data_IF_194206451595
#
_entry.id   IF_194206451595
#
_cell.length_a   1.000
_cell.length_b   1.000
_cell.length_c   1.000
_cell.angle_alpha   90.00
_cell.angle_beta   90.00
_cell.angle_gamma   90.00
#
_symmetry.space_group_name_H-M   'P 1'
#
loop_
_entity.id
_entity.type
_entity.pdbx_description
1 polymer ?
#
# COMPACT_ATOMS: atom_id res chain seq x y z
N UNK A 1 -7.62 24.14 -3.85
CA UNK A 1 -7.94 24.33 -5.51
C UNK A 1 -8.57 25.25 -5.88
N UNK A 2 -9.58 25.85 -5.69
CA UNK A 2 -10.56 26.81 -6.50
C UNK A 2 -9.82 28.19 -6.18
N UNK A 3 -9.76 28.83 -4.62
CA UNK A 3 -9.06 29.75 -4.34
C UNK A 3 -7.76 29.86 -5.24
N UNK A 4 -6.28 28.80 -5.47
CA UNK A 4 -5.34 28.99 -6.17
C UNK A 4 -5.21 29.22 -7.89
N UNK A 5 -6.72 28.77 -8.31
CA UNK A 5 -7.00 28.77 -9.25
C UNK A 5 -7.46 30.31 -9.76
N UNK A 6 -8.41 30.99 -9.09
CA UNK A 6 -8.76 32.60 -8.99
C UNK A 6 -7.76 33.40 -8.89
N UNK A 7 -7.19 32.98 -7.70
CA UNK A 7 -6.08 34.47 -7.43
C UNK A 7 -4.77 33.63 -7.79
N UNK A 8 -4.62 32.71 -8.65
CA UNK A 8 -3.05 32.25 -9.17
C UNK A 8 -1.68 32.13 -8.28
N UNK A 9 -2.66 32.42 -6.75
CA UNK A 9 -1.19 32.62 -5.92
C UNK A 9 -1.46 31.48 -4.70
N UNK A 10 -0.32 30.28 -5.11
CA UNK A 10 0.04 29.21 -3.86
C UNK A 10 -0.37 29.74 -2.71
N UNK A 11 0.41 30.53 -2.39
CA UNK A 11 0.27 30.79 -0.87
C UNK A 11 -1.09 31.13 0.01
N UNK A 12 -2.17 31.04 -0.65
CA UNK A 12 -3.44 31.25 -0.30
C UNK A 12 -3.56 29.97 0.19
N UNK A 13 -3.23 28.30 -0.83
CA UNK A 13 -3.81 27.58 -0.26
C UNK A 13 -3.38 27.37 0.56
N UNK A 14 -1.89 26.87 0.85
CA UNK A 14 -0.65 26.63 1.77
C UNK A 14 -1.30 27.22 3.00
N UNK A 15 -1.52 28.65 3.15
CA UNK A 15 -1.86 29.15 4.79
C UNK A 15 -3.27 28.49 4.89
N UNK A 16 -4.22 28.37 3.82
CA UNK A 16 -5.94 27.60 4.48
C UNK A 16 -5.08 26.14 5.45
N UNK A 17 -4.52 25.41 4.33
CA UNK A 17 -4.54 24.08 4.38
C UNK A 17 -3.47 24.11 6.49
N UNK A 18 -2.78 25.26 6.17
CA UNK A 18 -2.03 24.74 7.46
C UNK A 18 -2.86 25.14 8.41
N UNK A 19 -3.95 26.40 8.35
CA UNK A 19 -4.90 26.68 9.25
C UNK A 19 -5.80 26.16 9.42
N UNK A 20 -6.26 25.06 8.69
CA UNK A 20 -7.56 23.72 8.43
C UNK A 20 -6.72 22.83 9.28
N UNK A 21 -5.28 22.45 9.55
CA UNK A 21 -3.88 21.65 10.36
C UNK A 21 -4.43 21.43 11.49
N UNK A 22 -4.34 23.14 11.72
CA UNK A 22 -4.30 23.39 13.17
C UNK A 22 -5.26 23.43 14.07
N UNK A 23 -6.87 24.20 13.45
CA UNK A 23 -8.32 23.72 13.58
C UNK A 23 -8.49 22.78 14.00
N UNK A 24 -8.11 21.90 13.03
CA UNK A 24 -8.44 20.66 13.21
C UNK A 24 -7.97 19.63 14.56
N UNK A 25 -6.99 19.89 14.72
CA UNK A 25 -5.73 19.40 15.62
C UNK A 25 -6.63 19.91 17.41
N UNK A 26 -7.16 20.95 17.52
CA UNK A 26 -7.50 21.87 18.89
C UNK A 26 -9.36 20.67 19.06
N UNK A 27 -9.72 21.14 17.82
CA UNK A 27 -11.22 20.05 18.07
C UNK A 27 -11.15 18.50 18.00
N UNK A 28 -9.69 17.70 17.46
CA UNK A 28 -9.44 16.15 17.89
C UNK A 28 -9.23 16.53 19.49
N UNK A 29 -8.04 17.34 20.17
CA UNK A 29 -7.59 17.52 21.36
C UNK A 29 -8.97 17.90 22.45
N UNK A 30 -9.98 18.19 22.19
CA UNK A 30 -11.40 18.54 22.65
C UNK A 30 -12.37 17.52 22.42
N UNK A 31 -11.83 16.47 20.87
CA UNK A 31 -13.08 15.18 21.70
C UNK A 31 -12.16 14.50 22.42
N UNK A 32 -10.50 14.13 22.25
CA UNK A 32 -10.61 13.14 23.11
C UNK A 32 -10.36 13.59 24.58
N UNK A 33 -10.30 14.71 25.06
CA UNK A 33 -10.94 14.88 25.97
C UNK A 33 -11.86 14.89 26.74
N UNK A 34 -12.93 15.30 25.74
CA UNK A 34 -14.21 14.19 26.05
C UNK A 34 -14.27 12.94 26.36
N UNK A 35 -14.06 12.29 25.36
CA UNK A 35 -13.91 10.80 25.46
C UNK A 35 -13.08 10.18 26.56
N UNK A 36 -12.27 10.50 26.61
CA UNK A 36 -10.92 9.86 27.60
C UNK A 36 -10.90 11.11 28.70
N UNK A 37 -11.75 11.02 29.81
CA UNK A 37 -11.65 12.68 30.84
C UNK A 37 -10.53 11.75 32.29
N UNK A 38 -10.39 10.75 31.69
CA UNK A 38 -9.21 10.03 33.17
C UNK A 38 -7.78 10.10 32.55
N UNK A 39 -7.52 10.67 31.38
CA UNK A 39 -6.16 10.75 30.40
C UNK A 39 -5.83 12.37 31.02
N UNK A 40 -5.04 12.31 32.12
CA UNK A 40 -4.41 13.53 32.32
C UNK A 40 -3.39 13.92 31.66
N UNK A 41 -2.97 15.19 31.30
CA UNK A 41 -2.23 15.68 30.51
C UNK A 41 -0.65 15.85 31.64
N UNK A 42 -0.81 15.47 32.26
CA UNK A 42 0.40 15.94 33.48
C UNK A 42 1.90 15.29 33.13
N UNK A 43 2.74 16.56 32.49
CA UNK A 43 4.16 16.06 31.86
C UNK A 43 5.00 15.76 32.85
N UNK A 44 4.37 15.56 34.88
CA UNK A 44 5.66 15.55 35.64
C UNK A 44 5.34 13.85 35.88
N UNK A 45 4.16 13.63 35.81
CA UNK A 45 2.98 12.42 36.20
C UNK A 45 3.58 11.43 35.32
N UNK A 46 4.02 11.85 33.81
CA UNK A 46 4.27 11.22 32.51
C UNK A 46 6.03 11.30 32.51
N UNK A 47 6.91 12.25 33.28
CA UNK A 47 8.44 11.69 33.60
C UNK A 47 8.67 10.28 34.36
N UNK A 48 7.66 10.32 35.39
CA UNK A 48 7.65 9.26 36.20
C UNK A 48 7.01 7.65 35.49
N UNK A 49 6.39 7.85 35.50
CA UNK A 49 5.89 6.55 34.55
C UNK A 49 6.92 6.16 33.41
N UNK A 50 7.31 7.42 32.62
CA UNK A 50 8.75 6.65 31.17
C UNK A 50 9.63 6.02 31.96
N UNK A 51 10.17 6.25 33.78
CA UNK A 51 11.20 5.48 34.75
C UNK A 51 10.24 4.01 34.68
N UNK A 52 9.09 4.15 35.33
CA UNK A 52 8.08 2.98 35.43
C UNK A 52 8.10 1.93 34.55
N UNK A 53 7.83 2.54 33.50
CA UNK A 53 7.72 1.36 32.14
C UNK A 53 8.88 2.02 30.77
N UNK A 54 9.88 1.54 31.34
CA UNK A 54 10.98 1.64 29.55
C UNK A 54 11.10 1.01 28.47
N UNK A 55 10.42 0.37 28.85
CA UNK A 55 9.48 -0.73 27.60
C UNK A 55 9.36 0.09 26.25
N UNK A 56 8.06 1.04 27.14
CA UNK A 56 7.47 1.59 26.08
C UNK A 56 8.22 2.83 24.96
N UNK A 57 9.53 3.74 25.92
CA UNK A 57 9.91 4.32 25.22
C UNK A 57 11.09 3.79 24.52
N UNK A 58 11.50 2.55 24.79
CA UNK A 58 12.56 1.48 23.67
C UNK A 58 11.30 1.49 22.75
N UNK A 59 9.97 0.70 22.47
CA UNK A 59 9.69 0.81 21.17
C UNK A 59 8.97 1.70 20.76
N UNK A 60 8.76 2.69 21.17
CA UNK A 60 8.74 4.20 20.57
C UNK A 60 9.86 4.66 19.73
N UNK A 61 10.97 4.40 20.25
CA UNK A 61 12.41 4.93 19.69
C UNK A 61 12.69 4.06 18.19
N UNK A 62 12.36 2.55 18.32
CA UNK A 62 12.49 1.34 17.52
C UNK A 62 10.80 1.95 16.05
N UNK A 63 9.76 2.25 16.44
CA UNK A 63 9.10 2.86 15.45
C UNK A 63 9.65 4.24 14.95
N UNK A 64 9.87 4.77 15.88
CA UNK A 64 10.40 6.13 15.29
C UNK A 64 11.41 6.52 14.15
N UNK A 65 12.65 5.06 14.05
CA UNK A 65 13.51 4.88 13.59
C UNK A 65 12.87 4.39 11.70
N UNK A 66 11.56 3.33 12.23
CA UNK A 66 10.95 2.66 11.10
C UNK A 66 9.66 3.92 10.70
N UNK A 67 9.40 5.16 10.96
CA UNK A 67 8.78 6.07 10.54
C UNK A 67 9.63 7.46 9.88
N UNK A 68 10.90 7.58 10.43
CA UNK A 68 11.86 8.51 9.67
C UNK A 68 12.29 7.43 7.92
N UNK A 69 12.58 6.31 8.18
CA UNK A 69 12.87 5.22 7.16
C UNK A 69 11.37 5.54 5.93
N UNK A 70 10.48 5.16 6.19
CA UNK A 70 9.67 5.41 5.56
C UNK A 70 9.53 6.58 4.95
N UNK A 71 9.16 7.82 5.93
CA UNK A 71 9.37 9.12 5.47
C UNK A 71 10.41 9.33 4.07
N UNK A 72 11.13 9.23 4.60
CA UNK A 72 12.48 9.48 3.66
C UNK A 72 11.94 8.49 1.89
N UNK A 73 12.05 7.36 2.13
CA UNK A 73 11.63 6.43 1.14
C UNK A 73 10.03 7.21 0.24
N UNK A 74 9.32 7.75 0.93
CA UNK A 74 7.84 8.00 0.25
C UNK A 74 8.45 9.34 -0.23
N UNK A 75 9.31 10.35 -0.01
CA UNK A 75 9.43 11.56 -0.03
C UNK A 75 10.75 11.85 -1.35
N UNK A 76 11.58 10.92 -1.29
CA UNK A 76 12.57 11.03 -2.31
C UNK A 76 12.48 10.97 -3.75
N UNK A 77 11.65 10.38 -3.78
CA UNK A 77 10.91 9.47 -5.49
C UNK A 77 11.06 10.93 -5.60
N UNK A 78 9.97 11.91 -5.84
CA UNK A 78 9.77 13.11 -6.71
C UNK A 78 10.86 13.62 -6.61
N UNK A 79 11.86 14.09 -5.88
CA UNK A 79 12.86 14.82 -5.91
C UNK A 79 13.95 14.12 -7.35
N UNK A 80 14.28 13.21 -7.09
CA UNK A 80 15.25 12.46 -7.56
C UNK A 80 14.45 12.00 -9.37
N UNK A 81 13.51 11.87 -10.06
CA UNK A 81 12.85 12.48 -10.63
C UNK A 81 13.01 14.14 -11.28
N UNK A 82 12.85 15.13 -10.73
CA UNK A 82 13.50 15.88 -11.08
C UNK A 82 15.13 16.00 -11.71
N UNK A 83 15.71 15.69 -10.50
CA UNK A 83 17.12 15.84 -10.66
C UNK A 83 17.51 14.80 -12.11
N UNK A 84 16.84 13.73 -12.63
CA UNK A 84 17.44 12.76 -13.52
C UNK A 84 16.71 13.23 -14.55
N UNK A 85 15.60 14.26 -14.77
CA UNK A 85 14.95 13.79 -15.96
C UNK A 85 14.45 15.51 -16.12
N UNK A 86 13.05 16.18 -15.68
CA UNK A 86 12.83 17.64 -15.91
C UNK A 86 11.43 17.62 -14.79
N UNK A 87 11.30 18.82 -14.46
CA UNK A 87 10.16 19.76 -14.01
C UNK A 87 9.12 19.00 -14.36
N UNK A 88 9.04 18.76 -15.83
CA UNK A 88 7.52 18.80 -16.49
C UNK A 88 7.14 17.08 -16.25
N UNK A 89 8.32 16.49 -16.15
CA UNK A 89 8.41 14.57 -16.01
C UNK A 89 8.20 14.46 -14.75
N UNK A 90 8.34 15.42 -13.39
CA UNK A 90 7.78 15.30 -11.97
C UNK A 90 6.20 15.78 -12.15
N UNK A 91 6.09 16.57 -12.89
CA UNK A 91 4.34 16.56 -12.87
C UNK A 91 3.73 15.76 -13.59
N UNK A 92 3.41 14.83 -14.71
CA UNK A 92 3.69 14.08 -15.18
C UNK A 92 3.70 12.37 -14.17
N UNK A 93 4.78 12.40 -13.81
CA UNK A 93 5.09 11.34 -12.74
C UNK A 93 3.84 11.91 -11.97
N UNK A 94 3.90 12.77 -11.20
CA UNK A 94 2.93 13.07 -10.29
C UNK A 94 1.26 13.08 -10.52
N UNK A 95 0.85 13.17 -11.82
CA UNK A 95 -0.60 12.83 -12.21
C UNK A 95 -0.74 11.07 -12.11
N UNK A 96 0.10 10.42 -12.18
CA UNK A 96 0.06 8.88 -12.03
C UNK A 96 0.03 8.33 -10.73
N UNK A 97 0.86 8.71 -9.84
CA UNK A 97 0.70 8.44 -8.65
C UNK A 97 -0.10 9.20 -7.17
N UNK A 98 -0.49 9.80 -8.05
CA UNK A 98 -1.60 10.65 -7.43
C UNK A 98 -2.94 9.97 -7.45
N UNK A 99 -3.63 9.03 -8.41
CA UNK A 99 -4.02 8.38 -8.56
C UNK A 99 -3.81 6.87 -7.88
N UNK A 100 -2.58 6.68 -7.96
CA UNK A 100 -2.38 4.98 -7.51
C UNK A 100 -2.54 5.55 -5.99
N UNK A 101 -1.89 6.21 -5.42
CA UNK A 101 -2.08 6.79 -3.75
C UNK A 101 -3.15 7.19 -3.18
N UNK A 102 -3.63 7.35 -3.83
CA UNK A 102 -5.27 8.02 -3.32
C UNK A 102 -6.06 6.64 -3.11
N UNK A 103 -5.83 6.00 -4.41
CA UNK A 103 -6.80 4.49 -4.16
C UNK A 103 -5.90 3.64 -3.72
N UNK A 104 -4.85 3.20 -3.83
CA UNK A 104 -4.07 2.81 -2.26
C UNK A 104 -4.59 3.09 -0.82
N UNK A 105 -4.32 4.17 -0.50
CA UNK A 105 -5.11 4.68 0.57
C UNK A 105 -6.14 4.30 0.94
N UNK A 106 -7.02 4.39 0.24
CA UNK A 106 -8.56 4.13 0.41
C UNK A 106 -8.73 2.45 0.64
N UNK A 107 -8.15 1.40 -0.08
CA UNK A 107 -7.74 0.23 0.20
C UNK A 107 -7.04 -0.11 1.27
N UNK A 108 -6.12 0.42 1.73
CA UNK A 108 -4.90 0.45 3.02
C UNK A 108 -6.37 1.14 4.69
N UNK A 109 -6.72 1.85 4.01
CA UNK A 109 -7.48 2.40 5.20
C UNK A 109 -9.19 1.34 5.85
N UNK A 110 -9.27 0.54 4.85
CA UNK A 110 -10.42 -0.40 4.90
C UNK A 110 -9.05 -2.05 5.69
N UNK A 111 -8.48 -2.07 4.81
CA UNK A 111 -7.33 -3.68 4.95
C UNK A 111 -6.68 -3.61 6.32
N UNK A 112 -6.39 -1.92 6.83
CA UNK A 112 -5.65 -1.79 7.94
C UNK A 112 -6.70 -1.87 9.11
N UNK A 113 -7.81 -1.72 9.48
CA UNK A 113 -8.76 -1.75 10.32
C UNK A 113 -8.91 -3.28 11.07
N UNK A 114 -8.18 -4.10 10.18
CA UNK A 114 -8.23 -5.51 11.06
C UNK A 114 -6.75 -5.64 11.37
N UNK A 115 -5.44 -4.40 12.04
CA UNK A 115 -4.34 -4.72 12.38
C UNK A 115 -4.63 -4.91 13.92
N UNK A 116 -5.50 -4.19 14.48
CA UNK A 116 -6.03 -4.63 16.11
C UNK A 116 -6.94 -6.19 16.51
N UNK A 117 -7.20 -6.27 15.30
CA UNK A 117 -8.13 -7.86 15.74
C UNK A 117 -6.79 -8.51 15.45
N UNK A 118 -5.57 -8.74 14.77
CA UNK A 118 -4.48 -9.27 14.74
C UNK A 118 -3.77 -8.91 15.37
N UNK A 119 -3.83 -7.81 16.82
CA UNK A 119 -3.01 -7.83 17.89
C UNK A 119 -3.67 -8.71 18.99
N UNK A 120 -5.06 -8.67 19.03
CA UNK A 120 -5.72 -9.58 20.46
C UNK A 120 -5.49 -10.59 19.61
N UNK A 121 -5.50 -11.51 18.56
CA UNK A 121 -5.65 -12.40 18.13
C UNK A 121 -4.20 -13.44 18.32
N UNK A 122 -2.93 -12.33 18.49
CA UNK A 122 -1.71 -13.14 18.53
C UNK A 122 -1.68 -13.02 19.90
N UNK A 123 -2.23 -12.28 20.94
CA UNK A 123 -2.63 -12.38 22.46
C UNK A 123 -3.42 -13.08 22.98
N UNK A 124 -4.04 -13.90 22.39
CA UNK A 124 -4.70 -15.44 22.38
C UNK A 124 -4.00 -16.19 22.02
N UNK A 125 -3.09 -16.09 21.70
CA UNK A 125 -1.95 -17.57 21.50
C UNK A 125 -2.24 -18.71 20.91
N UNK A 126 -3.50 -19.06 20.40
CA UNK A 126 -3.96 -19.94 19.15
C UNK A 126 -3.07 -20.16 18.04
N UNK A 127 -2.00 -20.64 18.06
CA UNK A 127 -1.24 -21.24 16.71
C UNK A 127 -2.05 -21.33 15.48
N UNK A 128 -2.98 -21.87 15.30
CA UNK A 128 -3.73 -22.32 14.35
C UNK A 128 -4.44 -21.51 14.07
N UNK A 129 -5.88 -21.14 14.84
CA UNK A 129 -6.21 -19.70 14.29
C UNK A 129 -5.39 -18.86 13.97
N UNK A 130 -4.02 -18.37 14.38
CA UNK A 130 -3.44 -17.39 13.93
C UNK A 130 -2.88 -17.57 12.30
N UNK A 131 -2.20 -18.85 12.33
CA UNK A 131 -2.12 -19.03 10.67
C UNK A 131 -2.95 -18.87 9.94
N UNK A 132 -4.51 -19.50 10.45
CA UNK A 132 -5.67 -19.46 9.53
C UNK A 132 -5.73 -17.83 9.07
N UNK A 133 -5.92 -17.11 9.86
CA UNK A 133 -6.61 -15.35 9.73
C UNK A 133 -5.27 -15.31 9.05
N UNK A 134 -3.80 -15.27 9.43
CA UNK A 134 -3.04 -14.85 8.70
C UNK A 134 -2.78 -15.06 6.93
N UNK A 135 -3.69 -16.28 6.45
CA UNK A 135 -3.39 -16.95 4.46
C UNK A 135 -4.85 -16.63 4.77
N UNK A 136 -6.03 -16.36 5.68
CA UNK A 136 -6.99 -15.43 5.18
C UNK A 136 -6.90 -13.79 4.69
N UNK A 137 -6.44 -13.10 5.44
CA UNK A 137 -5.93 -11.84 4.98
C UNK A 137 -4.78 -11.77 4.06
N UNK A 138 -3.61 -12.60 3.76
CA UNK A 138 -3.36 -12.58 2.88
C UNK A 138 -3.42 -12.92 1.72
N UNK A 139 -4.81 -13.77 1.45
CA UNK A 139 -5.56 -14.14 -0.07
C UNK A 139 -6.56 -13.12 -0.09
N UNK A 140 -7.00 -12.40 0.27
CA UNK A 140 -7.67 -10.94 0.50
C UNK A 140 -6.96 -9.70 0.07
N UNK A 141 -5.58 -9.77 0.55
CA UNK A 141 -4.44 -8.74 -0.38
C UNK A 141 -4.06 -9.21 -1.26
N UNK A 142 -3.72 -10.37 -1.80
CA UNK A 142 -3.43 -10.39 -3.27
C UNK A 142 -4.66 -10.52 -4.36
N UNK A 143 -6.01 -11.08 -4.11
CA UNK A 143 -6.91 -10.80 -4.99
C UNK A 143 -7.37 -8.87 -4.71
N UNK A 144 -7.55 -8.02 -3.71
CA UNK A 144 -7.61 -6.87 -4.15
C UNK A 144 -6.35 -6.52 -4.97
N UNK A 145 -5.32 -6.44 -4.55
CA UNK A 145 -4.12 -5.80 -5.20
C UNK A 145 -4.07 -6.34 -6.96
N UNK A 146 -4.51 -7.90 -6.83
CA UNK A 146 -4.65 -8.19 -8.25
C UNK A 146 -5.49 -7.42 -9.04
N UNK A 147 -6.77 -7.40 -8.61
CA UNK A 147 -7.82 -6.20 -9.38
C UNK A 147 -7.31 -4.36 -9.51
N UNK A 148 -6.82 -4.22 -8.02
CA UNK A 148 -6.26 -2.86 -8.02
C UNK A 148 -5.22 -2.90 -9.26
N UNK A 149 -4.36 -3.42 -9.50
CA UNK A 149 -2.51 -3.67 -10.73
C UNK A 149 -3.14 -3.62 -11.99
N UNK A 150 -4.30 -4.46 -11.89
CA UNK A 150 -5.00 -5.09 -13.24
C UNK A 150 -5.89 -3.85 -13.94
N UNK A 151 -6.68 -2.96 -13.08
CA UNK A 151 -7.75 -2.44 -13.54
C UNK A 151 -6.88 -0.96 -13.96
N UNK A 152 -5.94 -0.52 -13.04
CA UNK A 152 -4.88 0.55 -12.93
C UNK A 152 -4.08 0.61 -14.39
N UNK A 153 -3.89 -0.94 -14.80
CA UNK A 153 -2.94 -1.29 -16.15
C UNK A 153 -3.89 -0.67 -17.66
N UNK A 154 -4.99 -1.06 -17.40
CA UNK A 154 -6.17 -0.95 -18.61
C UNK A 154 -6.39 0.44 -18.57
N UNK A 155 -6.73 1.38 -16.94
CA UNK A 155 -7.95 2.51 -17.35
C UNK A 155 -7.03 3.55 -16.69
N UNK A 156 -5.73 3.37 -16.46
CA UNK A 156 -5.17 5.40 -15.93
C UNK A 156 -4.53 5.88 -17.44
N UNK A 157 -4.10 5.29 -18.41
CA UNK A 157 -3.79 5.49 -19.36
C UNK A 157 -5.47 6.49 -20.69
N UNK A 158 -5.85 5.68 -20.34
CA UNK A 158 -6.85 6.56 -21.59
C UNK A 158 -8.09 7.79 -20.10
N UNK A 159 -7.53 7.83 -19.06
CA UNK A 159 -8.12 8.64 -17.71
C UNK A 159 -7.44 10.05 -17.89
N UNK A 160 -6.02 9.52 -17.72
CA UNK A 160 -5.15 10.73 -18.04
C UNK A 160 -5.19 11.17 -19.08
N UNK A 161 -5.59 10.96 -20.42
CA UNK A 161 -5.62 11.44 -21.76
C UNK A 161 -7.22 12.01 -21.93
N UNK A 162 -8.06 11.74 -20.92
CA UNK A 162 -9.61 12.19 -21.34
C UNK A 162 -9.28 13.77 -19.77
N UNK A 163 -8.43 13.63 -19.20
CA UNK A 163 -8.53 14.39 -18.19
C UNK A 163 -7.74 15.55 -18.00
N UNK A 164 -6.54 15.14 -18.83
CA UNK A 164 -5.11 16.01 -18.92
C UNK A 164 -4.53 16.53 -20.52
N UNK A 165 -5.19 15.18 -21.27
CA UNK A 165 -4.88 15.16 -22.73
C UNK A 165 -4.08 14.24 -22.36
N UNK A 166 -3.49 13.55 -24.28
CA UNK A 166 -2.80 12.37 -24.70
C UNK A 166 -1.13 13.14 -24.21
N UNK A 167 -0.87 13.98 -24.42
CA UNK A 167 0.44 14.69 -23.78
C UNK A 167 1.07 14.01 -22.81
N UNK A 168 0.11 13.88 -22.00
CA UNK A 168 0.25 13.77 -20.59
C UNK A 168 0.49 11.91 -20.20
N UNK A 169 0.46 11.17 -21.04
CA UNK A 169 0.79 9.92 -21.19
C UNK A 169 2.24 9.74 -20.98
N UNK A 170 3.24 9.02 -20.59
CA UNK A 170 4.03 8.28 -19.79
C UNK A 170 4.18 7.03 -20.58
N UNK A 171 5.29 6.78 -20.61
CA UNK A 171 5.80 5.38 -21.68
C UNK A 171 5.73 4.54 -20.59
N UNK A 172 5.01 3.12 -21.21
CA UNK A 172 4.64 1.92 -20.47
C UNK A 172 5.35 1.59 -19.60
N UNK A 173 6.82 1.59 -19.94
CA UNK A 173 7.98 0.59 -18.96
C UNK A 173 8.03 1.21 -17.18
N UNK A 174 6.89 3.01 -17.42
CA UNK A 174 7.46 3.73 -16.38
C UNK A 174 6.11 3.45 -15.27
N UNK A 175 4.83 3.45 -16.06
CA UNK A 175 3.35 2.71 -15.51
C UNK A 175 3.91 1.17 -15.13
N UNK A 176 4.46 0.16 -15.39
CA UNK A 176 4.67 -1.13 -15.14
C UNK A 176 5.43 -1.13 -13.83
N UNK A 177 6.64 0.06 -13.73
CA UNK A 177 7.30 0.15 -12.38
C UNK A 177 6.27 0.99 -11.55
N UNK A 178 5.54 2.11 -11.62
CA UNK A 178 5.06 2.44 -11.01
C UNK A 178 3.75 0.96 -10.17
N UNK A 179 3.40 0.34 -11.26
CA UNK A 179 2.16 -0.95 -10.83
C UNK A 179 2.85 -1.92 -10.19
N UNK A 180 4.16 -2.19 -9.83
CA UNK A 180 5.25 -2.70 -9.63
C UNK A 180 5.34 -2.90 -8.16
N UNK A 181 5.67 -1.20 -8.42
CA UNK A 181 6.09 -0.74 -6.60
C UNK A 181 4.69 -0.98 -5.77
N UNK A 182 3.92 -0.80 -6.90
CA UNK A 182 2.20 -0.31 -5.57
C UNK A 182 1.58 -1.68 -5.81
N UNK A 183 2.00 -2.71 -6.26
CA UNK A 183 1.95 -4.03 -5.94
C UNK A 183 2.41 -4.87 -4.64
N UNK A 184 3.58 -4.57 -4.43
CA UNK A 184 4.39 -4.90 -3.67
C UNK A 184 4.00 -4.06 -2.06
N UNK A 185 3.43 -2.97 -2.30
CA UNK A 185 2.89 -1.80 -1.51
C UNK A 185 1.96 -2.48 -0.53
N UNK A 186 0.93 -2.87 -1.40
CA UNK A 186 -0.39 -4.10 -1.26
C UNK A 186 -0.39 -4.80 -0.46
N UNK A 187 0.21 -5.63 -0.78
CA UNK A 187 0.38 -7.25 -0.62
C UNK A 187 1.37 -7.68 0.41
N UNK A 188 2.21 -6.30 1.47
CA UNK A 188 3.20 -6.43 2.33
C UNK A 188 2.06 -6.23 3.40
N UNK A 189 1.06 -5.61 3.42
CA UNK A 189 0.34 -5.42 4.29
C UNK A 189 0.00 -6.25 5.86
N UNK A 190 -0.04 -7.18 5.51
CA UNK A 190 -0.64 -8.70 6.04
C UNK A 190 0.48 -8.68 7.28
N UNK A 191 2.36 -8.81 6.25
CA UNK A 191 3.05 -9.26 7.35
C UNK A 191 3.49 -8.20 8.39
N UNK A 192 2.95 -7.04 7.84
CA UNK A 192 3.04 -6.04 8.83
C UNK A 192 2.97 -5.82 10.12
N UNK A 193 1.41 -5.92 9.57
CA UNK A 193 0.43 -5.78 10.97
C UNK A 193 0.56 -7.36 11.80
N UNK A 194 0.89 -8.48 11.32
CA UNK A 194 1.43 -9.64 11.93
C UNK A 194 2.87 -9.33 12.94
N UNK A 195 3.66 -8.19 12.06
CA UNK A 195 4.94 -7.84 12.91
C UNK A 195 4.42 -7.07 14.00
N UNK A 196 3.53 -6.42 13.64
CA UNK A 196 3.11 -5.44 15.00
C UNK A 196 2.55 -5.76 15.82
N UNK A 197 1.83 -6.61 15.92
CA UNK A 197 0.83 -7.63 16.56
C UNK A 197 1.75 -8.65 17.88
N UNK A 198 3.13 -9.08 17.16
CA UNK A 198 3.79 -9.75 17.78
C UNK A 198 5.13 -8.84 18.37
N UNK A 199 4.44 -7.38 18.54
CA UNK A 199 5.68 -6.67 19.17
C UNK A 199 7.00 -6.91 18.33
N UNK A 200 7.26 -7.11 17.23
CA UNK A 200 8.57 -7.08 16.76
C UNK A 200 8.90 -6.01 15.81
N UNK A 201 9.74 -5.22 16.33
CA UNK A 201 10.30 -3.73 15.73
C UNK A 201 12.15 -3.60 16.40
N UNK A 202 12.31 -4.80 16.63
CA UNK A 202 14.26 -5.30 17.07
C UNK A 202 15.10 -4.96 15.55
N UNK A 203 14.32 -4.99 14.30
CA UNK A 203 14.71 -5.37 13.24
C UNK A 203 15.08 -3.80 12.30
N UNK A 204 15.50 -2.80 13.29
CA UNK A 204 15.68 -1.41 13.04
C UNK A 204 16.87 -1.16 12.16
N UNK A 205 17.44 -2.18 11.69
CA UNK A 205 18.87 -2.20 10.10
C UNK A 205 18.04 -1.90 9.35
N UNK A 206 16.58 -2.98 8.82
CA UNK A 206 16.43 -3.58 7.90
C UNK A 206 15.73 -1.93 7.00
N UNK A 207 14.73 -1.46 7.73
CA UNK A 207 13.95 0.32 7.17
C UNK A 207 15.03 1.10 7.06
N UNK A 208 16.28 0.93 7.77
CA UNK A 208 17.46 1.78 7.17
C UNK A 208 18.46 1.30 5.78
N UNK A 209 18.58 0.13 6.27
CA UNK A 209 18.64 -0.31 4.37
C UNK A 209 17.95 -0.50 3.41
N UNK A 210 16.10 -0.62 3.85
CA UNK A 210 15.99 -0.29 2.69
C UNK A 210 16.00 0.93 1.68
N UNK A 211 15.68 2.15 3.10
CA UNK A 211 15.82 3.32 2.29
C UNK A 211 17.10 3.87 2.32
N UNK A 212 18.61 3.31 2.26
CA UNK A 212 20.02 3.17 1.64
C UNK A 212 20.03 2.60 0.72
N UNK A 213 19.52 1.94 0.39
CA UNK A 213 19.74 0.61 -1.25
C UNK A 213 18.42 1.44 -2.00
N UNK A 214 17.31 1.95 -1.33
CA UNK A 214 16.40 2.69 -2.57
C UNK A 214 17.12 3.71 -3.12
N UNK A 215 17.76 4.50 -2.17
CA UNK A 215 18.40 5.97 -2.98
C UNK A 215 19.62 5.33 -3.89
N UNK A 216 20.53 4.83 -2.80
CA UNK A 216 21.77 4.51 -3.96
C UNK A 216 21.52 3.57 -5.11
N UNK A 217 20.23 2.85 -5.24
CA UNK A 217 19.83 2.09 -6.69
C UNK A 217 19.42 3.35 -7.71
N UNK A 218 18.53 4.13 -6.99
CA UNK A 218 18.07 4.90 -7.70
C UNK A 218 18.69 6.38 -7.58
N UNK A 219 19.62 6.59 -7.44
CA UNK A 219 20.71 7.51 -7.75
C UNK A 219 21.46 7.04 -9.32
N UNK A 220 22.03 5.60 -9.04
CA UNK A 220 23.21 5.06 -9.32
C UNK A 220 22.21 4.64 -11.02
N UNK A 221 21.20 4.20 -10.55
CA UNK A 221 19.99 3.78 -12.04
C UNK A 221 19.22 4.95 -12.96
N UNK A 222 18.92 5.82 -12.03
CA UNK A 222 18.63 7.25 -11.98
C UNK A 222 19.46 7.59 -13.50
N UNK A 223 20.74 7.73 -13.27
CA UNK A 223 21.92 8.44 -13.78
C UNK A 223 22.07 7.96 -15.04
N UNK A 224 21.33 6.50 -15.18
CA UNK A 224 21.48 5.88 -16.40
C UNK A 224 20.11 5.90 -17.54
N UNK A 225 18.99 5.42 -16.52
CA UNK A 225 18.04 5.85 -17.34
C UNK A 225 16.86 6.35 -16.91
N UNK A 226 17.22 7.44 -16.03
CA UNK A 226 15.93 8.25 -15.84
C UNK A 226 15.12 8.06 -14.86
N UNK A 227 13.51 8.04 -15.25
CA UNK A 227 12.67 7.92 -14.12
C UNK A 227 12.33 6.12 -14.06
N UNK A 228 12.76 5.96 -14.77
CA UNK A 228 12.75 4.03 -14.81
C UNK A 228 13.62 3.84 -13.99
N UNK A 229 14.90 4.06 -13.83
CA UNK A 229 16.34 4.11 -12.64
C UNK A 229 16.01 4.32 -11.91
N UNK A 230 14.81 5.70 -11.37
CA UNK A 230 14.45 6.24 -10.27
C UNK A 230 13.76 5.58 -9.57
N UNK A 231 12.96 4.26 -10.11
CA UNK A 231 11.56 3.85 -10.04
C UNK A 231 12.12 2.03 -9.73
N UNK A 232 13.00 2.11 -10.12
CA UNK A 232 13.33 0.42 -9.58
C UNK A 232 14.17 0.33 -8.34
N UNK A 233 14.84 1.91 -7.96
CA UNK A 233 15.59 1.98 -6.61
C UNK A 233 13.81 1.33 -5.49
N UNK A 234 13.14 1.70 -5.49
CA UNK A 234 12.28 1.19 -4.55
C UNK A 234 11.69 -0.27 -4.57
N UNK A 235 11.57 -0.33 -6.06
CA UNK A 235 11.28 -2.11 -6.72
C UNK A 235 12.75 -2.96 -5.75
N UNK A 236 13.34 -2.77 -6.38
CA UNK A 236 14.36 -3.45 -5.36
C UNK A 236 14.82 -3.43 -4.23
N UNK A 237 14.39 -2.39 -3.49
CA UNK A 237 14.73 -2.60 -1.83
C UNK A 237 13.51 -3.03 -1.47
N UNK A 238 12.12 -2.89 -1.78
CA UNK A 238 11.29 -3.51 -1.42
C UNK A 238 11.40 -5.10 -1.54
N UNK A 239 11.69 -5.17 -2.69
CA UNK A 239 11.70 -6.82 -2.86
C UNK A 239 12.82 -7.93 -1.93
N UNK A 240 13.85 -6.85 -1.78
CA UNK A 240 15.30 -7.60 -0.84
C UNK A 240 14.84 -7.60 0.94
N UNK A 241 13.59 -6.27 0.83
CA UNK A 241 13.80 -6.44 2.53
C UNK A 241 12.05 -6.77 2.99
N UNK A 242 11.10 -6.15 2.11
CA UNK A 242 10.14 -6.28 2.58
C UNK A 242 9.12 -7.84 2.19
N UNK A 243 9.65 -8.21 0.70
CA UNK A 243 8.91 -9.46 -0.10
C UNK A 243 10.52 -10.79 0.72
N UNK A 244 11.34 -10.69 1.12
CA UNK A 244 12.37 -11.66 1.52
C UNK A 244 12.63 -11.50 2.84
N UNK A 245 13.43 -10.54 3.73
CA UNK A 245 13.33 -10.29 4.66
C UNK A 245 12.26 -10.42 5.72
N UNK A 246 11.38 -9.23 5.70
CA UNK A 246 9.84 -9.26 6.28
C UNK A 246 9.54 -10.54 6.67
N UNK A 247 9.08 -11.60 6.11
CA UNK A 247 8.69 -12.65 5.89
C UNK A 247 9.25 -13.68 6.98
N UNK A 248 10.94 -13.60 6.46
CA UNK A 248 11.84 -14.39 7.43
C UNK A 248 11.68 -14.29 8.76
N UNK A 249 11.73 -13.19 9.17
CA UNK A 249 11.57 -12.65 10.20
C UNK A 249 10.44 -12.84 11.08
N UNK A 250 9.61 -12.74 10.89
CA UNK A 250 8.01 -12.99 11.46
C UNK A 250 8.45 -14.46 11.17
N UNK A 251 8.27 -15.40 10.34
CA UNK A 251 8.52 -17.07 10.38
C UNK A 251 9.59 -17.31 11.37
N UNK A 252 10.20 -16.66 11.41
CA UNK A 252 11.63 -17.17 12.70
C UNK A 252 10.82 -16.54 14.14
N UNK A 253 10.67 -15.38 14.45
CA UNK A 253 10.97 -14.64 15.58
C UNK A 253 9.36 -14.79 15.73
N UNK A 254 8.15 -15.22 15.06
CA UNK A 254 6.69 -14.69 15.46
C UNK A 254 6.33 -15.94 15.47
N UNK A 255 6.33 -16.74 14.49
CA UNK A 255 5.18 -18.01 14.24
C UNK A 255 6.24 -19.60 14.91
N UNK A 256 7.68 -19.34 14.62
CA UNK A 256 8.67 -20.05 14.75
C UNK A 256 8.33 -21.52 14.00
N UNK A 257 8.03 -21.19 12.72
CA UNK A 257 7.85 -22.50 11.65
C UNK A 257 8.67 -22.23 10.43
N UNK A 258 8.77 -22.95 9.40
CA UNK A 258 9.22 -23.35 8.25
C UNK A 258 8.64 -22.20 7.22
N UNK A 259 10.02 -21.74 6.98
CA UNK A 259 9.33 -20.43 5.56
C UNK A 259 9.04 -21.00 4.20
N UNK A 260 9.25 -22.52 4.24
CA UNK A 260 9.42 -23.13 2.70
C UNK A 260 7.95 -23.27 2.58
N UNK A 261 7.26 -23.27 3.11
CA UNK A 261 5.39 -23.37 3.14
C UNK A 261 5.11 -22.00 2.49
N UNK A 262 5.36 -21.26 3.30
CA UNK A 262 5.19 -19.46 2.94
C UNK A 262 5.25 -19.35 1.19
N UNK A 263 6.41 -19.38 0.60
CA UNK A 263 7.26 -19.50 -0.61
C UNK A 263 6.40 -20.15 -1.42
N UNK A 264 5.90 -21.73 -0.94
CA UNK A 264 5.22 -22.41 -1.89
C UNK A 264 3.73 -21.70 -1.70
N UNK A 265 3.09 -21.13 -0.90
CA UNK A 265 1.92 -20.66 -1.12
C UNK A 265 1.88 -19.14 -2.00
N UNK A 266 2.84 -18.39 -1.44
CA UNK A 266 2.82 -17.47 -2.35
C UNK A 266 2.98 -17.44 -3.61
N UNK A 267 3.81 -18.71 -3.91
CA UNK A 267 4.03 -19.00 -6.48
C UNK A 267 2.64 -19.45 -6.32
N UNK A 268 1.82 -19.98 -5.30
CA UNK A 268 0.62 -20.02 -6.08
C UNK A 268 -0.16 -18.87 -6.30
N UNK A 269 -0.20 -18.06 -5.51
CA UNK A 269 -0.68 -16.74 -5.65
C UNK A 269 -0.43 -15.90 -6.73
N UNK A 270 0.98 -16.09 -7.10
CA UNK A 270 1.55 -15.13 -7.75
C UNK A 270 0.79 -15.94 -9.21
N UNK A 271 0.69 -17.27 -9.46
CA UNK A 271 0.51 -18.45 -10.44
C UNK A 271 -1.04 -17.33 -11.15
N UNK A 272 -1.61 -17.64 -10.05
CA UNK A 272 -3.30 -17.85 -10.19
C UNK A 272 -3.60 -15.98 -10.69
N UNK A 273 -2.57 -14.67 -9.90
CA UNK A 273 -3.02 -13.53 -10.28
C UNK A 273 -2.30 -13.53 -12.00
N UNK A 274 -1.37 -14.10 -12.00
CA UNK A 274 -0.70 -14.17 -13.89
C UNK A 274 -1.98 -14.99 -14.39
N UNK A 275 -2.38 -15.86 -14.40
CA UNK A 275 -3.61 -17.06 -15.11
C UNK A 275 -4.58 -16.11 -15.00
N UNK A 276 -4.80 -15.40 -14.51
CA UNK A 276 -6.42 -14.81 -13.98
C UNK A 276 -5.78 -13.37 -15.23
N UNK A 277 -4.62 -12.94 -14.77
CA UNK A 277 -4.44 -11.65 -15.67
C UNK A 277 -4.57 -11.60 -17.27
N UNK A 278 -3.85 -13.22 -17.93
CA UNK A 278 -3.99 -13.54 -18.95
C UNK A 278 -4.99 -13.94 -19.92
N UNK A 279 -6.28 -14.81 -19.18
CA UNK A 279 -7.44 -15.25 -19.41
C UNK A 279 -8.44 -13.57 -19.00
N UNK A 280 -8.12 -13.17 -18.36
CA UNK A 280 -9.13 -11.87 -18.33
C UNK A 280 -8.41 -11.07 -19.94
N UNK A 281 -7.53 -11.03 -19.98
CA UNK A 281 -7.09 -10.40 -21.59
C UNK A 281 -7.73 -10.99 -22.54
N UNK A 282 -7.34 -12.05 -22.71
CA UNK A 282 -7.68 -12.93 -23.94
C UNK A 282 -9.16 -12.85 -24.19
N UNK A 283 -10.47 -12.85 -22.92
CA UNK A 283 -11.83 -12.53 -22.87
C UNK A 283 -11.97 -11.09 -23.27
N UNK A 284 -11.34 -10.24 -23.06
CA UNK A 284 -11.37 -8.70 -23.30
C UNK A 284 -11.30 -8.30 -24.52
N UNK A 285 -9.99 -8.67 -25.11
CA UNK A 285 -9.62 -8.81 -26.35
C UNK A 285 -10.72 -8.98 -27.64
N UNK A 286 -11.56 -10.11 -27.30
CA UNK A 286 -12.18 -10.92 -27.97
C UNK A 286 -13.70 -10.28 -28.14
N UNK A 287 -14.14 -9.46 -26.63
CA UNK A 287 -15.65 -9.37 -26.48
C UNK A 287 -15.38 -7.71 -26.63
N UNK A 288 -14.60 -6.84 -26.40
CA UNK A 288 -15.24 -5.44 -26.27
C UNK A 288 -13.72 -4.66 -26.87
N UNK A 289 -14.54 -3.72 -28.17
CA UNK A 289 -14.24 -2.68 -29.03
C UNK A 289 -14.22 -1.40 -28.55
N UNK A 290 -14.94 -1.31 -27.51
CA UNK A 290 -14.53 0.21 -26.94
C UNK A 290 -14.17 0.88 -26.72
N UNK A 291 -13.44 2.11 -27.08
CA UNK A 291 -12.45 2.82 -27.11
C UNK A 291 -12.55 3.75 -25.90
N UNK A 292 -11.81 3.35 -24.72
CA UNK A 292 -12.30 4.31 -23.15
C UNK A 292 -11.43 5.64 -23.62
N UNK A 293 -10.74 6.09 -24.66
CA UNK A 293 -10.45 7.54 -24.37
C UNK A 293 -11.45 8.43 -25.15
N UNK A 294 -12.36 8.10 -25.56
CA UNK A 294 -13.51 9.01 -26.21
C UNK A 294 -14.61 9.36 -25.83
N UNK A 295 -14.42 9.33 -24.16
CA UNK A 295 -15.12 10.17 -23.23
C UNK A 295 -15.42 8.90 -22.04
N UNK A 296 -15.51 10.05 -20.68
CA UNK A 296 -15.85 10.02 -19.75
C UNK A 296 -17.28 8.82 -19.61
N UNK A 297 -18.21 8.70 -20.08
CA UNK A 297 -19.28 7.41 -20.20
C UNK A 297 -18.06 6.61 -20.84
N UNK A 298 -18.01 6.10 -21.80
CA UNK A 298 -16.91 4.91 -22.27
C UNK A 298 -16.06 4.60 -21.22
N UNK A 299 -15.53 5.35 -20.40
CA UNK A 299 -14.48 5.13 -19.48
C UNK A 299 -14.90 4.58 -18.55
N UNK A 300 -16.10 4.68 -18.06
CA UNK A 300 -16.65 4.41 -16.33
C UNK A 300 -17.11 2.77 -17.42
N UNK A 301 -17.83 2.48 -18.64
CA UNK A 301 -18.43 1.46 -18.82
C UNK A 301 -17.08 0.69 -19.36
N UNK A 302 -16.03 0.68 -19.49
CA UNK A 302 -15.14 0.17 -19.74
C UNK A 302 -14.45 -0.44 -18.39
N UNK A 303 -14.32 0.73 -17.73
CA UNK A 303 -13.36 0.36 -16.01
C UNK A 303 -14.46 -0.61 -15.29
N UNK A 304 -15.92 -0.53 -15.50
CA UNK A 304 -16.86 -1.51 -14.49
C UNK A 304 -16.52 -2.82 -15.67
N UNK A 305 -16.66 -2.85 -16.32
CA UNK A 305 -16.27 -4.41 -17.26
C UNK A 305 -14.84 -5.00 -17.18
N UNK A 306 -14.41 -4.37 -17.71
CA UNK A 306 -12.72 -4.85 -17.17
C UNK A 306 -12.47 -5.21 -15.90
N UNK A 307 -12.53 -4.28 -14.90
CA UNK A 307 -12.95 -4.68 -13.27
C UNK A 307 -13.44 -6.10 -12.78
N UNK A 308 -14.81 -5.85 -13.32
CA UNK A 308 -15.70 -6.92 -13.13
C UNK A 308 -14.71 -8.18 -13.86
N UNK A 309 -14.41 -8.55 -15.26
CA UNK A 309 -14.19 -9.50 -15.53
C UNK A 309 -12.94 -10.18 -14.69
N UNK A 310 -12.01 -9.57 -14.42
CA UNK A 310 -11.30 -9.34 -13.71
C UNK A 310 -11.67 -10.14 -12.49
N UNK A 311 -12.31 -9.23 -11.91
CA UNK A 311 -12.43 -9.97 -10.31
C UNK A 311 -13.35 -11.07 -10.48
N UNK A 312 -14.02 -11.39 -11.37
CA UNK A 312 -14.72 -12.79 -11.40
C UNK A 312 -13.97 -14.17 -11.66
N UNK A 313 -13.09 -13.35 -12.37
CA UNK A 313 -12.37 -14.64 -12.55
C UNK A 313 -10.90 -14.73 -11.82
N UNK A 314 -10.52 -13.92 -10.97
CA UNK A 314 -9.54 -14.13 -9.80
C UNK A 314 -9.93 -14.61 -8.73
N UNK A 315 -11.10 -13.92 -8.82
CA UNK A 315 -12.36 -14.86 -7.01
C UNK A 315 -12.11 -16.33 -7.91
N UNK A 316 -13.17 -16.61 -8.54
CA UNK A 316 -13.04 -18.03 -9.03
C UNK A 316 -11.60 -18.81 -9.04
N UNK A 317 -10.55 -18.49 -9.88
CA UNK A 317 -9.38 -19.38 -9.48
C UNK A 317 -9.03 -19.36 -7.76
N UNK A 318 -9.13 -18.40 -7.40
CA UNK A 318 -8.56 -18.30 -5.82
C UNK A 318 -9.32 -18.99 -5.21
N UNK A 319 -10.51 -19.11 -5.35
CA UNK A 319 -11.80 -19.57 -4.20
C UNK A 319 -11.40 -21.14 -4.44
N UNK A 320 -11.11 -21.75 -5.54
CA UNK A 320 -10.96 -23.35 -6.27
C UNK A 320 -9.43 -23.56 -5.63
N UNK A 321 -8.04 -22.82 -5.66
CA UNK A 321 -6.88 -23.12 -5.58
C UNK A 321 -6.25 -22.40 -4.00
N UNK A 322 -7.21 -21.67 -3.72
CA UNK A 322 -6.30 -20.88 -2.00
C UNK A 322 -7.33 -21.32 -1.12
N UNK A 323 -6.70 -22.00 0.28
CA UNK A 323 -7.86 -22.34 1.32
C UNK A 323 -8.19 -21.07 2.36
N UNK A 324 -7.37 -19.95 1.45
CA UNK A 324 -7.43 -18.56 2.95
C UNK A 324 -8.97 -17.93 2.11
N UNK A 325 -9.28 -17.63 0.80
CA UNK A 325 -10.30 -17.24 0.33
C UNK A 325 -11.80 -18.04 0.43
N UNK A 326 -11.47 -19.69 0.23
CA UNK A 326 -12.95 -20.38 0.72
C UNK A 326 -12.62 -19.98 2.47
N UNK A 327 -11.70 -19.75 3.81
CA UNK A 327 -12.57 -20.04 4.67
C UNK A 327 -13.19 -18.26 4.94
N UNK A 328 -12.08 -16.95 4.24
CA UNK A 328 -12.81 -16.33 4.22
C UNK A 328 -14.61 -16.21 4.26
N UNK A 329 -14.53 -16.85 2.27
CA UNK A 329 -15.98 -16.39 2.13
C UNK A 329 -17.16 -17.57 3.20
N UNK A 330 -16.78 -18.43 3.16
CA UNK A 330 -17.24 -19.32 4.57
C UNK A 330 -18.15 -19.08 5.85
N UNK A 331 -16.82 -17.68 6.43
CA UNK A 331 -16.94 -17.47 7.90
C UNK A 331 -18.26 -15.73 7.72
N UNK A 332 -17.25 -15.13 5.94
CA UNK A 332 -18.89 -14.30 6.05
C UNK A 332 -20.43 -14.85 5.50
N UNK A 333 -20.50 -15.73 5.17
CA UNK A 333 -22.01 -16.34 4.74
C UNK A 333 -22.03 -16.66 5.88
N UNK A 334 -21.64 -17.50 6.86
CA UNK A 334 -22.06 -17.87 8.30
C UNK A 334 -22.54 -16.70 8.92
N UNK A 335 -21.76 -14.95 8.95
CA UNK A 335 -21.90 -14.35 9.73
C UNK A 335 -23.69 -13.25 9.09
N UNK A 336 -23.91 -13.39 7.67
CA UNK A 336 -24.80 -13.16 7.45
C UNK A 336 -26.34 -13.76 7.52
N UNK A 337 -25.97 -15.37 7.86
CA UNK A 337 -26.95 -16.20 8.20
C UNK A 337 -27.20 -16.14 9.47
N UNK A 338 -26.87 -15.38 10.32
CA UNK A 338 -27.12 -15.16 11.91
C UNK A 338 -27.74 -13.50 12.01
#
# INVERSE_FOLDING_TARGET
MCLAYYTKNYYYWITIELAFGFLFSIVLNKKIDQTYPWLSTNIKKGKLLFKQYPDVMKYTKQLFVHKIATFVLSQTSPFLVFAFSSLKSVAFYSNYTLITDKLSGLINNILGSTGAGVGNLVAEGDEKKIKQVFWELTSIRYFIAGIFIFSLYHLIEPFISLWLGSNYIMDKSILILILANSFIMQTRGTIDQYLYGYGLFNDIWAPLTEAALNLSIAIICGSFWGIEGVLMGPLVSMTLIVCIWKPCFLYNKGFKTSLWSYWLILSKYFLIITSAWILSTLIFKSIITINPASSYKLWILYALITTSIYSIISFILMYIFTQGIRDFSYRMIKKIRR
#
